data_IF_194352126119
#
_entry.id   IF_194352126119
#
_cell.length_a   1.000
_cell.length_b   1.000
_cell.length_c   1.000
_cell.angle_alpha   90.00
_cell.angle_beta   90.00
_cell.angle_gamma   90.00
#
_symmetry.space_group_name_H-M   'P 1'
#
loop_
_entity.id
_entity.type
_entity.pdbx_description
1 polymer ?
#
# COMPACT_ATOMS: atom_id res chain seq x y z
N UNK A 1 -56.11 -29.40 -7.15
CA UNK A 1 -56.66 -28.21 -7.82
C UNK A 1 -56.03 -27.21 -7.23
N UNK A 2 -54.85 -26.37 -7.26
CA UNK A 2 -54.49 -25.25 -6.74
C UNK A 2 -54.69 -24.26 -8.09
N UNK A 3 -55.63 -23.31 -7.87
CA UNK A 3 -55.59 -22.08 -8.64
C UNK A 3 -54.52 -21.08 -8.24
N UNK A 4 -53.88 -21.20 -8.04
CA UNK A 4 -52.75 -19.14 -7.88
C UNK A 4 -51.60 -19.68 -8.75
N UNK A 5 -51.62 -19.33 -10.11
CA UNK A 5 -50.40 -19.01 -10.59
C UNK A 5 -50.82 -18.17 -12.27
N UNK A 6 -51.23 -17.00 -11.56
CA UNK A 6 -51.85 -16.15 -13.32
C UNK A 6 -51.22 -14.64 -12.71
N UNK A 7 -50.86 -14.08 -12.11
CA UNK A 7 -50.55 -12.52 -11.29
C UNK A 7 -48.68 -12.45 -11.87
N UNK A 8 -47.98 -12.96 -12.75
CA UNK A 8 -47.78 -12.35 -13.52
C UNK A 8 -48.24 -11.01 -14.08
N UNK A 9 -46.31 -9.99 -13.39
CA UNK A 9 -46.45 -9.22 -14.62
C UNK A 9 -46.97 -8.19 -14.64
N UNK A 10 -47.17 -6.78 -14.28
CA UNK A 10 -47.11 -5.70 -14.83
C UNK A 10 -46.62 -4.27 -13.61
N UNK A 11 -45.51 -4.81 -12.79
CA UNK A 11 -44.94 -3.62 -12.52
C UNK A 11 -43.49 -3.32 -13.18
N UNK A 12 -43.45 -3.28 -14.44
CA UNK A 12 -42.36 -2.60 -15.40
C UNK A 12 -41.48 -1.56 -14.79
N UNK A 13 -39.62 -2.03 -14.47
CA UNK A 13 -38.98 -1.09 -14.63
C UNK A 13 -38.92 -0.19 -14.20
N UNK A 14 -39.01 0.70 -13.31
CA UNK A 14 -38.40 1.75 -12.67
C UNK A 14 -36.72 1.71 -12.38
N UNK A 15 -35.90 1.60 -13.48
CA UNK A 15 -34.73 1.64 -13.32
C UNK A 15 -34.33 3.13 -13.05
N UNK A 16 -33.78 3.05 -12.10
CA UNK A 16 -32.55 3.85 -11.72
C UNK A 16 -31.90 3.65 -11.20
N UNK A 17 -30.72 3.09 -11.66
CA UNK A 17 -28.96 3.77 -11.79
C UNK A 17 -29.45 4.55 -11.12
N UNK A 18 -28.48 3.62 -9.51
CA UNK A 18 -27.74 4.86 -8.64
C UNK A 18 -26.33 5.14 -9.37
N UNK A 19 -26.55 5.88 -10.24
CA UNK A 19 -25.17 6.61 -10.68
C UNK A 19 -24.63 7.04 -9.35
N UNK A 20 -23.55 5.86 -9.16
CA UNK A 20 -22.84 5.85 -8.45
C UNK A 20 -21.92 7.01 -8.35
N UNK A 21 -22.00 8.52 -8.79
CA UNK A 21 -21.30 9.53 -8.44
C UNK A 21 -20.20 8.74 -7.85
N UNK A 22 -18.51 9.00 -8.85
CA UNK A 22 -17.68 8.33 -8.79
C UNK A 22 -16.56 9.64 -7.14
N UNK A 23 -17.44 9.48 -6.30
CA UNK A 23 -16.73 10.87 -4.86
C UNK A 23 -15.57 9.43 -4.75
N UNK A 24 -14.42 10.12 -4.72
CA UNK A 24 -13.34 9.38 -4.43
C UNK A 24 -13.44 9.94 -2.92
N UNK A 25 -13.34 9.67 -2.03
CA UNK A 25 -13.42 9.48 -0.56
C UNK A 25 -11.77 9.69 -0.58
N UNK A 26 -11.08 10.87 0.31
CA UNK A 26 -9.81 10.52 0.37
C UNK A 26 -10.00 10.37 2.22
N UNK A 27 -9.84 8.91 2.63
CA UNK A 27 -10.17 8.55 3.79
C UNK A 27 -9.18 9.27 4.90
N UNK A 28 -9.53 10.28 5.32
CA UNK A 28 -8.62 11.27 6.51
C UNK A 28 -8.97 10.28 7.80
N UNK A 29 -7.19 10.05 8.57
CA UNK A 29 -7.72 9.03 9.96
C UNK A 29 -6.37 9.97 10.62
N UNK A 30 -6.24 9.88 12.39
CA UNK A 30 -5.66 9.94 13.04
C UNK A 30 -4.93 9.30 13.42
N UNK A 31 -4.93 8.08 12.89
CA UNK A 31 -4.15 6.77 13.40
C UNK A 31 -3.14 6.41 12.19
N UNK A 32 -1.65 6.12 12.44
CA UNK A 32 -1.11 6.11 11.22
C UNK A 32 -1.70 4.73 10.68
N UNK A 33 -1.46 4.63 9.30
CA UNK A 33 -1.42 2.76 8.90
C UNK A 33 -0.44 2.16 8.31
N UNK A 34 -0.53 1.15 8.11
CA UNK A 34 0.44 0.32 7.96
C UNK A 34 0.68 0.58 6.27
N UNK A 35 1.89 0.47 5.96
CA UNK A 35 2.68 0.11 4.62
C UNK A 35 2.65 -0.97 4.02
N UNK A 36 2.46 -1.80 4.78
CA UNK A 36 3.02 -3.35 4.49
C UNK A 36 1.34 -4.02 4.21
N UNK A 37 1.41 -4.59 3.22
CA UNK A 37 0.24 -5.50 2.50
C UNK A 37 -1.21 -5.07 2.56
N UNK A 38 -0.84 -3.36 2.57
CA UNK A 38 -2.29 -2.69 2.23
C UNK A 38 -2.45 -2.48 0.89
N UNK A 39 -3.16 -3.11 -0.17
CA UNK A 39 -3.27 -3.12 -1.32
C UNK A 39 -4.31 -1.50 -1.76
N UNK A 40 -4.74 -0.96 -0.58
CA UNK A 40 -5.72 0.04 -0.92
C UNK A 40 -5.02 1.30 -0.62
N UNK A 41 -3.61 1.01 -0.07
CA UNK A 41 -2.56 2.56 0.23
C UNK A 41 -2.86 3.01 -1.20
N UNK A 42 -1.82 2.09 -2.37
CA UNK A 42 -1.46 3.43 -3.62
C UNK A 42 -2.66 3.39 -4.37
N UNK A 43 -3.88 2.73 -4.54
CA UNK A 43 -4.56 3.10 -5.45
C UNK A 43 -5.66 4.26 -4.61
N UNK A 44 -5.90 4.31 -3.09
CA UNK A 44 -6.24 6.04 -2.78
C UNK A 44 -5.35 7.08 -2.99
N UNK A 45 -3.48 6.88 -3.02
CA UNK A 45 -3.17 7.88 -2.98
C UNK A 45 -3.15 8.33 -4.38
N UNK A 46 -3.16 7.62 -5.54
CA UNK A 46 -3.05 7.56 -6.90
C UNK A 46 -4.51 7.60 -7.96
N UNK A 47 -5.53 7.99 -7.61
CA UNK A 47 -6.99 7.79 -8.09
C UNK A 47 -6.81 8.18 -9.50
N UNK A 48 -5.67 8.99 -10.13
CA UNK A 48 -5.61 9.30 -11.07
C UNK A 48 -5.13 7.99 -12.27
N UNK A 49 -3.99 7.27 -11.11
CA UNK A 49 -2.92 6.39 -11.90
C UNK A 49 -3.95 5.35 -11.97
N UNK A 50 -4.72 4.78 -10.85
CA UNK A 50 -5.33 3.85 -10.46
C UNK A 50 -7.03 4.01 -10.97
N UNK A 51 -7.69 4.51 -12.18
CA UNK A 51 -9.14 4.98 -12.33
C UNK A 51 -10.37 3.86 -11.72
N UNK A 52 -9.73 2.62 -11.57
CA UNK A 52 -10.92 1.62 -11.35
C UNK A 52 -10.83 0.86 -10.00
N UNK A 53 -9.80 1.66 -9.25
CA UNK A 53 -9.37 0.78 -7.88
C UNK A 53 -9.19 -0.24 -7.60
N UNK A 54 -8.63 -0.94 -8.70
CA UNK A 54 -8.12 -2.20 -9.10
C UNK A 54 -6.48 -2.17 -9.79
N UNK A 55 -5.86 -3.32 -9.35
CA UNK A 55 -4.98 -3.48 -9.75
C UNK A 55 -3.35 -3.00 -9.23
N UNK A 56 -4.07 -3.39 -7.33
CA UNK A 56 -2.93 -2.89 -6.51
C UNK A 56 -1.80 -3.69 -6.76
N UNK A 57 -0.65 -3.52 -6.07
CA UNK A 57 0.69 -4.21 -6.08
C UNK A 57 0.90 -5.17 -5.13
N UNK A 58 0.06 -4.97 -4.09
CA UNK A 58 0.30 -6.23 -3.04
C UNK A 58 -1.20 -7.10 -2.94
N UNK A 59 -2.38 -6.69 -4.09
CA UNK A 59 -3.76 -7.76 -4.29
C UNK A 59 -3.22 -9.33 -3.72
N UNK A 60 -3.50 -9.46 -2.41
CA UNK A 60 -4.19 -10.54 -1.52
C UNK A 60 -4.98 -11.62 -2.71
N UNK A 61 -5.59 -10.91 -3.92
CA UNK A 61 -7.03 -12.01 -4.61
C UNK A 61 -6.12 -12.17 -6.02
N UNK A 62 -4.77 -11.52 -6.56
CA UNK A 62 -3.78 -12.25 -7.48
C UNK A 62 -3.26 -13.78 -6.95
N UNK A 63 -3.73 -15.14 -8.57
CA UNK A 63 -3.52 -16.33 -8.23
C UNK A 63 -1.77 -16.15 -8.13
N UNK A 64 -1.10 -15.46 -8.63
CA UNK A 64 0.47 -15.00 -8.52
C UNK A 64 1.18 -14.19 -7.31
N UNK A 65 1.46 -14.55 -6.30
CA UNK A 65 2.26 -13.53 -5.76
C UNK A 65 3.60 -12.75 -6.47
N UNK A 66 3.35 -11.50 -6.49
CA UNK A 66 4.35 -10.84 -6.95
C UNK A 66 5.41 -9.90 -5.95
N UNK A 67 6.28 -9.85 -5.92
CA UNK A 67 6.70 -8.66 -5.31
C UNK A 67 6.66 -7.44 -5.40
N UNK A 68 6.97 -6.33 -4.13
CA UNK A 68 6.59 -5.53 -4.57
C UNK A 68 7.64 -4.37 -5.18
N UNK A 69 8.67 -4.66 -5.42
CA UNK A 69 9.49 -4.76 -6.13
C UNK A 69 9.47 -4.88 -7.43
N UNK A 70 9.55 -5.86 -8.05
CA UNK A 70 8.68 -6.54 -9.54
C UNK A 70 7.83 -5.96 -10.07
N UNK A 71 6.53 -5.67 -9.44
CA UNK A 71 5.45 -4.94 -10.07
C UNK A 71 6.13 -3.19 -9.85
N UNK A 72 6.82 -2.91 -9.22
CA UNK A 72 6.91 -1.26 -9.84
C UNK A 72 7.43 -1.35 -10.69
N UNK A 73 8.64 -2.31 -10.88
CA UNK A 73 9.03 -2.25 -12.61
C UNK A 73 8.30 -2.62 -13.54
N UNK A 74 7.34 -3.33 -13.24
CA UNK A 74 6.33 -3.60 -14.57
C UNK A 74 5.42 -2.20 -15.08
N UNK A 75 5.14 -1.33 -13.17
CA UNK A 75 4.34 -0.39 -13.54
C UNK A 75 4.62 0.63 -14.36
N UNK A 76 6.38 1.06 -13.80
CA UNK A 76 7.41 1.91 -13.99
C UNK A 76 7.64 1.98 -15.90
N UNK A 77 7.83 0.67 -16.86
CA UNK A 77 7.79 -0.10 -17.44
C UNK A 77 6.61 -0.03 -18.35
N UNK A 78 5.55 0.63 -17.97
CA UNK A 78 3.98 0.37 -18.32
C UNK A 78 4.30 1.36 -19.49
N UNK A 79 2.94 0.77 -20.74
CA UNK A 79 3.23 0.98 -22.21
C UNK A 79 2.73 2.39 -22.31
N UNK A 80 2.22 3.07 -21.46
CA UNK A 80 1.58 4.43 -21.75
C UNK A 80 2.20 5.15 -20.84
N UNK A 81 3.21 4.98 -20.47
CA UNK A 81 4.33 6.02 -19.36
C UNK A 81 3.21 6.43 -18.06
N UNK A 82 2.74 6.57 -17.65
CA UNK A 82 1.69 7.28 -16.93
C UNK A 82 2.31 7.13 -15.44
N UNK A 83 2.83 6.15 -15.34
CA UNK A 83 3.45 5.66 -14.15
C UNK A 83 4.78 6.79 -13.74
N UNK A 84 5.61 6.62 -15.14
CA UNK A 84 6.97 6.69 -15.10
C UNK A 84 6.87 8.40 -15.02
N UNK A 85 5.77 9.05 -15.81
CA UNK A 85 6.04 10.47 -16.31
C UNK A 85 4.88 11.24 -14.91
N UNK A 86 4.59 10.52 -14.34
CA UNK A 86 3.72 11.52 -12.85
C UNK A 86 4.74 11.78 -11.91
N UNK A 87 4.48 13.34 -11.62
CA UNK A 87 5.22 14.00 -10.42
C UNK A 87 5.82 13.67 -9.15
N UNK A 88 4.77 12.65 -8.87
CA UNK A 88 4.88 12.48 -7.56
C UNK A 88 5.24 10.50 -7.34
N UNK A 89 4.96 10.00 -7.68
CA UNK A 89 4.75 8.63 -7.91
C UNK A 89 5.95 7.92 -7.70
N UNK A 90 6.91 8.11 -8.46
CA UNK A 90 8.31 7.67 -8.22
C UNK A 90 8.78 7.75 -7.07
N UNK A 91 8.78 9.12 -6.41
CA UNK A 91 9.29 9.71 -5.22
C UNK A 91 8.41 8.84 -3.86
N UNK A 92 7.02 8.87 -3.79
CA UNK A 92 6.44 8.00 -3.42
C UNK A 92 7.11 6.37 -2.82
N UNK A 93 6.66 6.25 -4.29
CA UNK A 93 7.06 4.65 -4.06
C UNK A 93 8.67 4.02 -3.96
N UNK A 94 9.15 5.09 -4.16
CA UNK A 94 10.93 5.14 -3.63
C UNK A 94 10.86 5.04 -1.98
N UNK A 95 10.56 6.03 -1.49
CA UNK A 95 10.27 6.29 -0.13
C UNK A 95 9.58 4.94 0.66
N UNK A 96 8.83 4.76 0.23
CA UNK A 96 8.13 2.81 0.65
C UNK A 96 9.57 1.79 0.42
N UNK A 97 9.58 1.85 -0.95
CA UNK A 97 10.61 1.00 -0.72
C UNK A 97 12.43 1.43 0.05
N UNK A 98 12.85 2.79 0.14
CA UNK A 98 13.74 2.84 0.91
C UNK A 98 13.66 2.60 2.81
N UNK A 99 12.14 3.08 3.48
CA UNK A 99 12.02 2.63 4.65
C UNK A 99 11.51 0.98 4.73
N UNK A 100 11.18 0.31 3.71
CA UNK A 100 10.79 -0.99 3.57
C UNK A 100 12.21 -1.70 3.96
N UNK A 101 13.15 -1.41 3.20
CA UNK A 101 14.62 -2.11 3.36
C UNK A 101 15.33 -1.37 4.92
N UNK A 102 15.26 0.00 5.27
CA UNK A 102 16.03 0.29 6.15
C UNK A 102 15.41 -0.56 7.41
N UNK A 103 13.93 -0.79 7.85
CA UNK A 103 13.35 -1.87 8.91
C UNK A 103 13.59 -2.81 8.52
N UNK A 104 13.81 -3.23 7.52
CA UNK A 104 14.18 -4.79 7.32
C UNK A 104 15.47 -5.04 8.02
N UNK A 105 16.81 -4.59 7.53
CA UNK A 105 17.99 -4.57 7.94
C UNK A 105 17.99 -3.85 9.39
N UNK A 106 17.09 -3.44 10.18
CA UNK A 106 17.10 -2.43 11.41
C UNK A 106 16.54 -3.81 12.17
N UNK A 107 15.57 -4.58 11.65
CA UNK A 107 14.97 -5.80 12.20
C UNK A 107 15.91 -6.66 12.42
N UNK A 108 17.06 -7.08 11.47
CA UNK A 108 17.47 -8.30 11.00
C UNK A 108 18.80 -8.08 12.00
N UNK A 109 19.34 -6.66 12.09
CA UNK A 109 20.51 -6.08 13.39
C UNK A 109 20.49 -6.45 14.88
N UNK A 110 18.48 -5.65 15.20
CA UNK A 110 18.40 -6.45 16.45
C UNK A 110 17.62 -7.18 16.69
N UNK A 111 17.41 -8.21 15.80
CA UNK A 111 17.65 -9.59 16.24
C UNK A 111 18.52 -10.50 16.40
N UNK A 112 19.71 -10.00 16.75
CA UNK A 112 21.02 -10.34 16.90
C UNK A 112 21.24 -10.72 18.02
N UNK A 113 21.54 -11.60 18.58
CA UNK A 113 21.92 -12.09 20.41
C UNK A 113 23.05 -11.26 20.69
N UNK A 114 23.97 -10.68 20.16
CA UNK A 114 25.05 -9.89 20.90
C UNK A 114 24.50 -8.34 20.51
N UNK A 115 23.48 -8.31 19.76
CA UNK A 115 22.68 -6.53 19.79
C UNK A 115 22.55 -5.85 20.95
N UNK A 116 22.02 -6.81 22.46
CA UNK A 116 22.07 -6.09 23.20
C UNK A 116 23.19 -5.67 24.39
N UNK A 117 23.97 -6.92 24.17
CA UNK A 117 25.61 -6.31 24.18
C UNK A 117 25.91 -5.07 23.86
N UNK A 118 26.07 -5.22 22.92
CA UNK A 118 26.41 -3.71 22.09
C UNK A 118 25.79 -2.51 22.56
N UNK A 119 24.78 -2.47 22.77
CA UNK A 119 23.43 -1.68 23.17
C UNK A 119 23.77 -1.24 24.69
N UNK A 120 24.10 -2.11 25.28
CA UNK A 120 24.09 -2.04 26.86
C UNK A 120 25.59 -1.11 26.79
N UNK A 121 26.50 -1.73 25.77
CA UNK A 121 27.89 -1.24 25.65
C UNK A 121 27.65 0.36 25.26
N UNK A 122 26.98 0.66 24.31
CA UNK A 122 26.42 2.14 23.81
C UNK A 122 26.22 3.31 24.71
N UNK A 123 24.99 2.43 25.96
CA UNK A 123 24.60 3.11 26.79
C UNK A 123 25.56 3.77 28.00
N UNK A 124 26.37 2.89 28.08
CA UNK A 124 27.39 3.22 29.28
C UNK A 124 28.79 3.82 29.03
N UNK A 125 28.63 4.28 27.45
CA UNK A 125 29.61 5.41 26.74
C UNK A 125 29.41 6.94 27.58
N UNK A 126 30.33 7.14 27.94
CA UNK A 126 30.17 9.11 28.41
C UNK A 126 30.66 9.69 27.02
N UNK A 127 30.58 11.06 27.50
CA UNK A 127 31.05 12.35 26.55
C UNK A 127 32.76 12.32 27.11
N UNK A 128 32.97 12.14 27.37
CA UNK A 128 34.78 11.79 27.75
C UNK A 128 35.09 10.70 27.04
N UNK A 129 34.72 9.69 27.24
CA UNK A 129 35.27 8.48 26.19
C UNK A 129 35.14 8.64 24.80
N UNK A 130 33.68 9.84 24.60
CA UNK A 130 34.11 10.22 22.72
C UNK A 130 35.10 11.08 22.53
N UNK A 131 34.89 11.66 23.52
CA UNK A 131 36.32 12.83 23.43
C UNK A 131 37.55 12.62 23.16
N UNK A 132 38.13 11.32 24.07
CA UNK A 132 39.27 10.65 24.12
C UNK A 132 39.72 9.74 22.35
N UNK A 133 38.79 9.68 21.75
CA UNK A 133 38.58 8.57 20.33
C UNK A 133 38.75 9.86 19.49
N UNK A 134 38.41 11.11 19.53
CA UNK A 134 38.40 11.87 17.72
C UNK A 134 39.78 12.24 18.01
#
# INVERSE_FOLDING_TARGET
MKLQTAEQTRGLASERSIQKDIVYMIPRGNRPVNEYSNPNLLLGIFPTLFPYGCGSIEDGSRPVKIDFREHLRYLLSFGDRRFEEHYSFIFVVFNILQRRTACFHAHLMTSRPYFQQSAQLLESLSSADIATAL
#
